data_IF_326638872629
#
_entry.id   IF_326638872629
#
_cell.length_a   1.000
_cell.length_b   1.000
_cell.length_c   1.000
_cell.angle_alpha   90.00
_cell.angle_beta   90.00
_cell.angle_gamma   90.00
#
_symmetry.space_group_name_H-M   'P 1'
#
loop_
_entity.id
_entity.type
_entity.pdbx_description
1 polymer ?
#
# COMPACT_ATOMS: atom_id res chain seq x y z
N UNK A 1 22.82 -43.41 -30.08
CA UNK A 1 23.51 -42.15 -30.57
C UNK A 1 22.89 -41.08 -30.52
N UNK A 2 22.01 -41.40 -31.06
CA UNK A 2 20.71 -40.78 -31.66
C UNK A 2 20.02 -40.46 -30.21
N UNK A 3 19.53 -41.48 -29.49
CA UNK A 3 19.26 -41.40 -28.33
C UNK A 3 19.46 -40.51 -27.04
N UNK A 4 20.87 -40.78 -26.96
CA UNK A 4 21.78 -40.13 -25.87
C UNK A 4 22.00 -38.40 -26.27
N UNK A 5 21.94 -37.60 -27.35
CA UNK A 5 21.62 -36.82 -27.68
C UNK A 5 20.68 -35.97 -27.57
N UNK A 6 19.33 -36.70 -27.62
CA UNK A 6 18.28 -36.48 -27.50
C UNK A 6 17.93 -36.01 -26.48
N UNK A 7 18.06 -36.93 -25.34
CA UNK A 7 18.05 -37.16 -24.14
C UNK A 7 19.09 -35.72 -23.25
N UNK A 8 20.32 -35.62 -23.95
CA UNK A 8 21.03 -34.23 -23.39
C UNK A 8 20.11 -33.42 -23.55
N UNK A 9 20.12 -33.36 -24.85
CA UNK A 9 19.57 -31.83 -25.34
C UNK A 9 17.91 -31.70 -24.40
N UNK A 10 17.48 -32.47 -23.90
CA UNK A 10 16.02 -32.40 -23.53
C UNK A 10 16.76 -31.95 -21.97
N UNK A 11 17.35 -32.89 -21.19
CA UNK A 11 18.10 -32.19 -19.87
C UNK A 11 18.67 -30.90 -19.71
N UNK A 12 19.09 -30.39 -20.63
CA UNK A 12 19.87 -29.14 -21.02
C UNK A 12 19.25 -28.12 -20.98
N UNK A 13 17.49 -28.38 -22.27
CA UNK A 13 16.72 -27.26 -22.48
C UNK A 13 15.51 -27.31 -20.85
N UNK A 14 15.68 -27.89 -20.13
CA UNK A 14 14.84 -28.20 -18.95
C UNK A 14 15.45 -28.05 -17.42
N UNK A 15 17.37 -27.83 -17.69
CA UNK A 15 17.46 -26.88 -16.61
C UNK A 15 17.69 -25.78 -17.36
N UNK A 16 17.53 -24.84 -18.37
CA UNK A 16 17.57 -23.90 -19.35
C UNK A 16 16.37 -23.06 -18.78
N UNK A 17 15.07 -23.75 -18.61
CA UNK A 17 13.91 -23.23 -18.01
C UNK A 17 13.88 -23.09 -16.64
N UNK A 18 14.40 -23.82 -15.94
CA UNK A 18 14.90 -23.87 -14.48
C UNK A 18 15.16 -22.49 -14.26
N UNK A 19 16.26 -22.50 -14.72
CA UNK A 19 17.34 -21.03 -14.38
C UNK A 19 17.31 -20.19 -14.79
N UNK A 20 15.89 -20.07 -15.70
CA UNK A 20 15.42 -18.73 -16.49
C UNK A 20 14.81 -17.68 -15.58
N UNK A 21 15.80 -16.42 -15.09
CA UNK A 21 14.51 -15.74 -14.31
C UNK A 21 13.42 -15.16 -14.83
N UNK A 22 12.55 -15.69 -13.76
CA UNK A 22 11.11 -15.65 -14.07
C UNK A 22 10.85 -13.86 -14.44
N UNK A 23 10.81 -13.25 -14.95
CA UNK A 23 11.12 -11.31 -15.21
C UNK A 23 9.69 -11.34 -13.84
N UNK A 24 10.29 -10.46 -12.69
CA UNK A 24 9.81 -9.97 -12.11
C UNK A 24 8.71 -8.97 -12.48
N UNK A 25 7.86 -8.80 -12.59
CA UNK A 25 6.37 -8.22 -13.68
C UNK A 25 6.70 -7.04 -12.68
N UNK A 26 7.49 -5.93 -13.44
CA UNK A 26 7.95 -4.50 -12.80
C UNK A 26 6.27 -3.91 -12.83
N UNK A 27 5.84 -3.66 -11.51
CA UNK A 27 4.43 -2.67 -11.34
C UNK A 27 4.49 -1.41 -12.01
N UNK A 28 3.55 -1.51 -13.09
CA UNK A 28 3.39 -0.06 -13.95
C UNK A 28 2.82 1.37 -13.11
N UNK A 29 3.00 2.12 -13.86
CA UNK A 29 2.43 3.37 -13.22
C UNK A 29 0.79 3.64 -13.10
N UNK A 30 0.50 2.75 -13.99
CA UNK A 30 -1.54 2.40 -13.72
C UNK A 30 -1.77 1.64 -12.69
N UNK A 31 -1.06 0.84 -11.83
CA UNK A 31 -0.70 -0.13 -11.07
C UNK A 31 -0.64 0.32 -9.99
N UNK A 32 0.45 1.05 -10.17
CA UNK A 32 0.61 1.97 -8.69
C UNK A 32 -0.68 2.88 -8.35
N UNK A 33 -0.36 3.43 -9.39
CA UNK A 33 -1.71 5.07 -9.59
C UNK A 33 -3.05 4.04 -8.67
N UNK A 34 -3.48 2.75 -9.01
CA UNK A 34 -4.25 2.07 -8.61
C UNK A 34 -4.70 1.63 -7.25
N UNK A 35 -3.00 1.36 -6.95
CA UNK A 35 -3.29 1.05 -5.48
C UNK A 35 -3.33 2.73 -4.60
N UNK A 36 -2.31 3.61 -4.93
CA UNK A 36 -2.45 4.90 -4.29
C UNK A 36 -4.53 4.79 -4.42
N UNK A 37 -4.99 5.02 -5.69
CA UNK A 37 -6.59 5.44 -5.23
C UNK A 37 -6.85 4.53 -4.03
N UNK A 38 -6.55 3.18 -3.92
CA UNK A 38 -7.30 2.56 -3.27
C UNK A 38 -6.90 2.99 -1.67
N UNK A 39 -5.93 2.70 -1.69
CA UNK A 39 -5.24 3.17 -0.34
C UNK A 39 -6.15 4.61 -0.09
N UNK A 40 -6.26 5.53 -0.73
CA UNK A 40 -6.68 6.95 -0.48
C UNK A 40 -8.55 7.10 -0.08
N UNK A 41 -8.77 5.67 -0.61
CA UNK A 41 -9.67 5.37 -0.57
C UNK A 41 -10.35 4.52 1.08
N UNK A 42 -9.45 3.81 1.52
CA UNK A 42 -9.25 3.51 2.97
C UNK A 42 -9.54 4.95 3.86
N UNK A 43 -8.88 5.67 3.59
CA UNK A 43 -8.57 6.86 4.42
C UNK A 43 -9.72 8.15 4.52
N UNK A 44 -10.44 7.66 3.11
CA UNK A 44 -11.90 8.61 3.19
C UNK A 44 -12.84 7.61 3.89
N UNK A 45 -12.90 6.70 3.70
CA UNK A 45 -13.44 5.63 4.73
C UNK A 45 -13.54 6.03 6.07
N UNK A 46 -12.55 5.90 6.85
CA UNK A 46 -11.71 6.47 8.02
C UNK A 46 -13.00 7.96 8.26
N UNK A 47 -12.51 9.14 7.42
CA UNK A 47 -12.74 9.90 7.99
C UNK A 47 -14.47 10.35 8.03
N UNK A 48 -14.97 9.38 6.47
CA UNK A 48 -16.31 9.30 6.49
C UNK A 48 -17.36 8.91 7.78
N UNK A 49 -16.22 7.66 8.11
CA UNK A 49 -17.17 6.70 9.80
C UNK A 49 -16.89 7.68 10.88
N UNK A 50 -16.20 8.53 11.04
CA UNK A 50 -15.66 9.56 12.05
C UNK A 50 -17.00 10.79 11.62
N UNK A 51 -17.63 11.40 10.52
CA UNK A 51 -18.43 12.15 10.04
C UNK A 51 -19.58 11.45 11.23
N UNK A 52 -20.02 10.59 10.27
CA UNK A 52 -21.04 9.31 10.87
C UNK A 52 -21.10 9.34 11.66
N UNK A 53 -20.49 8.95 12.90
CA UNK A 53 -21.02 8.17 14.23
C UNK A 53 -20.64 9.04 15.10
N UNK A 54 -19.99 10.33 14.57
CA UNK A 54 -20.04 11.50 15.47
C UNK A 54 -18.86 10.99 16.91
N UNK A 55 -17.81 10.63 16.26
CA UNK A 55 -16.57 9.82 17.24
C UNK A 55 -15.50 9.86 16.29
N UNK A 56 -14.36 9.49 16.96
CA UNK A 56 -12.94 9.56 16.30
C UNK A 56 -12.76 7.79 15.56
N UNK A 57 -12.69 7.80 14.74
CA UNK A 57 -12.16 6.53 14.17
C UNK A 57 -10.44 6.81 13.57
N UNK A 58 -9.94 5.46 14.07
CA UNK A 58 -8.74 5.33 13.44
C UNK A 58 -8.51 4.61 12.18
N UNK A 59 -7.83 5.01 11.74
CA UNK A 59 -6.98 4.19 10.55
C UNK A 59 -5.42 3.68 10.59
N UNK A 60 -5.48 2.02 10.91
CA UNK A 60 -4.08 1.96 11.27
C UNK A 60 -3.50 1.45 9.78
N UNK A 61 -2.04 1.92 9.91
CA UNK A 61 -1.72 1.89 8.53
C UNK A 61 -0.21 0.98 9.46
N UNK A 62 0.36 -0.12 8.90
CA UNK A 62 1.53 -1.23 8.87
C UNK A 62 1.84 -1.45 8.04
N UNK A 63 3.04 -0.58 7.69
CA UNK A 63 4.06 -0.45 6.99
C UNK A 63 4.73 -1.99 6.31
N UNK A 64 5.21 -2.56 7.95
CA UNK A 64 5.35 -3.95 7.64
C UNK A 64 5.40 -5.10 7.36
N UNK A 65 3.56 -5.12 7.53
CA UNK A 65 3.11 -6.05 7.25
C UNK A 65 2.08 -5.79 5.57
N UNK A 66 2.38 -4.80 5.34
CA UNK A 66 1.64 -4.25 3.75
C UNK A 66 0.31 -3.67 4.51
N UNK A 67 -0.33 -3.61 5.54
CA UNK A 67 -1.66 -3.27 5.73
C UNK A 67 -2.44 -2.33 6.09
N UNK A 68 -3.56 -2.09 5.74
CA UNK A 68 -4.21 -0.69 6.08
C UNK A 68 -5.50 -0.98 6.77
N UNK A 69 -5.96 -1.02 7.57
CA UNK A 69 -7.05 -1.14 8.30
C UNK A 69 -7.93 -0.33 8.86
N UNK A 70 -9.84 -0.22 8.53
CA UNK A 70 -10.11 0.86 9.14
C UNK A 70 -11.00 0.77 10.36
N UNK A 71 -10.81 1.21 11.78
CA UNK A 71 -11.60 0.75 12.72
C UNK A 71 -13.13 0.39 12.19
N UNK A 72 -13.52 -0.97 12.85
CA UNK A 72 -14.42 -1.72 12.74
C UNK A 72 -14.39 -2.36 11.04
N UNK A 73 -13.21 -2.60 10.26
CA UNK A 73 -13.43 -2.72 9.14
C UNK A 73 -12.62 -4.07 8.84
N UNK A 74 -12.52 -5.46 7.86
CA UNK A 74 -11.55 -5.29 7.49
C UNK A 74 -10.43 -4.47 7.30
N UNK A 75 -9.45 -5.67 7.32
CA UNK A 75 -7.39 -4.61 7.13
C UNK A 75 -7.78 -5.40 5.27
N UNK A 76 -7.13 -4.52 4.72
CA UNK A 76 -6.35 -4.20 2.85
C UNK A 76 -5.08 -4.75 3.02
N UNK A 77 -4.72 -5.40 2.36
CA UNK A 77 -2.95 -5.79 1.83
C UNK A 77 -3.19 -5.13 0.46
N UNK A 78 -1.78 -4.42 1.04
CA UNK A 78 -0.86 -3.77 -0.49
C UNK A 78 -0.46 -4.82 -1.30
N UNK A 79 0.02 -4.52 -2.82
CA UNK A 79 -0.02 -5.12 -3.33
C UNK A 79 1.50 -5.61 -3.67
N UNK A 80 1.96 -6.64 -3.76
CA UNK A 80 3.58 -7.34 -3.79
C UNK A 80 3.98 -6.26 -4.82
N UNK A 81 5.31 -5.81 -4.34
CA UNK A 81 6.21 -4.80 -5.35
C UNK A 81 5.32 -3.38 -4.95
N UNK A 82 4.75 -3.17 -4.34
CA UNK A 82 4.94 -1.99 -3.56
C UNK A 82 5.11 -1.56 -2.59
N UNK A 83 6.02 -0.41 -2.45
CA UNK A 83 6.82 -0.11 -0.91
C UNK A 83 5.66 0.84 -0.56
N UNK A 84 5.64 0.84 0.83
CA UNK A 84 5.00 2.30 1.50
C UNK A 84 5.49 2.89 2.63
N UNK A 85 5.84 4.26 2.72
CA UNK A 85 6.58 4.86 3.39
C UNK A 85 5.04 5.48 4.15
N UNK A 86 5.46 5.39 5.47
CA UNK A 86 4.09 6.64 5.97
C UNK A 86 4.82 7.40 7.40
N UNK A 87 4.36 8.93 6.89
CA UNK A 87 4.83 9.81 8.36
C UNK A 87 3.81 9.86 8.81
N UNK A 88 3.64 10.59 10.25
CA UNK A 88 2.62 11.14 10.60
C UNK A 88 3.39 12.06 11.78
N UNK A 89 2.21 12.88 12.08
CA UNK A 89 2.38 14.19 12.92
C UNK A 89 2.29 13.14 14.09
N UNK A 90 2.97 13.81 15.48
CA UNK A 90 3.02 13.35 17.05
C UNK A 90 1.95 13.18 17.42
N UNK A 91 1.02 14.02 17.44
CA UNK A 91 -0.73 14.04 17.46
C UNK A 91 -1.16 12.40 17.23
N UNK A 92 -0.52 11.74 16.18
CA UNK A 92 -1.70 10.33 15.73
C UNK A 92 -1.05 9.24 16.85
N UNK A 93 -1.99 9.02 17.55
CA UNK A 93 -1.80 7.89 18.32
C UNK A 93 -0.90 6.71 18.10
N UNK A 94 -0.85 5.59 18.93
CA UNK A 94 0.06 4.39 18.33
C UNK A 94 -1.04 3.20 18.62
N UNK A 95 -1.15 2.45 17.82
CA UNK A 95 -1.95 1.71 17.31
C UNK A 95 -1.54 0.54 16.87
N UNK A 96 -0.93 -0.61 17.81
CA UNK A 96 -0.49 -2.18 17.76
C UNK A 96 1.38 -1.95 17.19
N UNK A 97 2.10 -0.73 17.71
CA UNK A 97 3.01 -0.82 17.47
C UNK A 97 3.51 0.38 16.25
N UNK A 98 2.42 1.27 15.55
CA UNK A 98 2.36 1.96 14.63
C UNK A 98 1.75 3.25 14.95
N UNK A 99 2.20 4.42 14.31
CA UNK A 99 1.08 5.52 14.27
C UNK A 99 0.01 5.50 13.12
N UNK A 100 -1.33 5.41 14.00
CA UNK A 100 -2.42 5.71 12.94
C UNK A 100 -3.06 6.33 12.64
N UNK A 101 -3.60 6.60 11.30
CA UNK A 101 -4.02 8.29 10.97
C UNK A 101 -5.83 8.02 12.10
N UNK A 102 -5.85 9.13 12.91
CA UNK A 102 -6.96 10.16 13.73
C UNK A 102 -7.94 10.68 12.60
N UNK A 103 -8.80 10.25 12.56
CA UNK A 103 -9.95 11.07 12.45
C UNK A 103 -10.72 11.68 13.38
N UNK A 104 -11.32 12.95 13.43
CA UNK A 104 -11.91 13.66 14.63
C UNK A 104 -13.61 13.59 13.91
N UNK A 105 -14.50 13.76 14.63
CA UNK A 105 -16.03 13.87 14.62
C UNK A 105 -16.38 14.78 13.83
N UNK A 106 -15.51 15.97 13.96
CA UNK A 106 -15.30 16.92 12.65
C UNK A 106 -15.12 16.67 11.64
N UNK A 107 -14.51 16.10 11.33
CA UNK A 107 -13.65 15.45 10.26
C UNK A 107 -12.30 15.95 9.47
N UNK A 108 -11.59 16.84 10.63
CA UNK A 108 -10.15 16.88 10.76
C UNK A 108 -9.86 15.26 11.28
N UNK A 109 -8.38 15.61 11.10
CA UNK A 109 -6.95 14.80 11.26
C UNK A 109 -6.05 14.93 12.51
N UNK A 110 -5.09 13.72 12.14
CA UNK A 110 -3.83 14.30 13.06
C UNK A 110 -3.07 14.45 11.86
N UNK A 111 -3.10 14.41 10.64
CA UNK A 111 -2.56 14.91 9.65
C UNK A 111 -1.25 13.76 9.03
N UNK A 112 -1.07 13.36 7.76
CA UNK A 112 0.00 12.27 7.73
C UNK A 112 0.28 12.43 5.80
N UNK A 113 1.29 11.83 5.89
CA UNK A 113 1.54 11.16 3.85
C UNK A 113 2.37 9.54 4.18
N UNK A 114 0.92 9.53 2.98
CA UNK A 114 1.81 7.50 3.08
C UNK A 114 2.44 8.01 1.30
N UNK A 115 3.44 7.21 0.86
CA UNK A 115 3.94 7.53 -0.04
C UNK A 115 4.27 5.94 -1.08
N UNK A 116 3.18 5.54 -1.59
CA UNK A 116 3.38 4.21 -2.34
C UNK A 116 3.95 4.47 -3.34
N UNK A 117 5.20 3.71 -3.44
CA UNK A 117 6.32 3.49 -4.41
C UNK A 117 6.75 2.13 -4.95
N UNK A 118 6.92 1.97 -6.49
CA UNK A 118 7.56 1.07 -7.11
C UNK A 118 8.02 1.12 -8.67
N UNK A 119 8.78 0.41 -8.64
CA UNK A 119 10.15 0.66 -9.71
C UNK A 119 10.14 2.03 -10.30
N UNK A 120 10.67 2.78 -9.29
CA UNK A 120 11.55 4.15 -9.25
C UNK A 120 10.19 5.76 -9.77
N UNK A 121 9.25 4.77 -9.27
CA UNK A 121 7.65 6.09 -9.01
C UNK A 121 7.13 6.15 -7.45
N UNK A 122 7.05 7.06 -7.20
CA UNK A 122 6.15 7.78 -6.24
C UNK A 122 5.25 8.30 -6.00
N UNK A 123 4.18 8.04 -5.44
CA UNK A 123 2.79 9.08 -5.14
C UNK A 123 2.82 9.46 -3.57
N UNK A 124 2.29 10.32 -3.86
CA UNK A 124 1.98 10.97 -2.61
C UNK A 124 0.61 11.16 -2.54
N UNK A 125 0.13 10.56 -1.03
CA UNK A 125 -0.98 10.33 -0.44
C UNK A 125 -0.66 11.38 0.76
N UNK A 126 -1.23 13.07 0.85
CA UNK A 126 -1.80 13.81 1.63
C UNK A 126 -2.84 13.89 2.21
N UNK A 127 -2.55 13.45 3.91
CA UNK A 127 -4.28 14.01 4.53
C UNK A 127 -3.92 15.39 5.39
N UNK A 128 -4.79 16.21 5.29
CA UNK A 128 -4.94 17.38 5.80
C UNK A 128 -5.10 17.35 7.16
N UNK A 129 -4.61 18.37 8.07
CA UNK A 129 -4.82 18.40 9.43
C UNK A 129 -5.65 18.29 9.96
N UNK A 130 -6.45 19.74 8.79
CA UNK A 130 -7.64 21.06 9.30
C UNK A 130 -8.75 20.24 8.85
N UNK A 131 -8.73 19.99 7.51
CA UNK A 131 -10.11 19.53 6.98
C UNK A 131 -9.89 17.67 6.50
N UNK A 132 -9.12 17.08 7.11
CA UNK A 132 -9.29 15.64 6.74
C UNK A 132 -9.22 15.41 5.35
N UNK A 133 -8.75 16.08 4.34
CA UNK A 133 -9.31 15.93 2.99
C UNK A 133 -7.79 14.98 2.81
N UNK A 134 -8.29 14.19 2.14
CA UNK A 134 -6.87 12.97 0.84
C UNK A 134 -6.49 13.77 -0.17
N UNK A 135 -5.54 14.66 -0.08
CA UNK A 135 -4.59 15.10 -2.04
C UNK A 135 -3.47 13.83 -2.29
N UNK A 136 -4.18 13.79 -3.66
CA UNK A 136 -2.98 12.95 -4.30
C UNK A 136 -2.40 13.57 -5.57
N UNK A 137 -0.78 13.52 -5.31
CA UNK A 137 0.22 14.00 -6.29
C UNK A 137 1.18 12.86 -6.63
N UNK A 138 1.51 13.09 -7.86
CA UNK A 138 2.95 12.60 -8.02
C UNK A 138 3.73 13.06 -7.46
N UNK A 139 5.23 12.21 -7.48
CA UNK A 139 6.02 12.92 -6.54
C UNK A 139 7.63 12.75 -7.67
#
# INVERSE_FOLDING_TARGET
VLLDVVAALAIVALAAFVLMPRPRSSIGAAELSGEAVRVSGEFRKGRAKALTTGSVADVRVDPGNKRIQVDGANPISIRDGVAMNWVTSDRCPIRGGTRALRFLADGRSCGGVMTPSASGREIELRVDWLTGRVEMSPK
#
